data_IF_725875611706
#
_entry.id   IF_725875611706
#
_cell.length_a   1.000
_cell.length_b   1.000
_cell.length_c   1.000
_cell.angle_alpha   90.00
_cell.angle_beta   90.00
_cell.angle_gamma   90.00
#
_symmetry.space_group_name_H-M   'P 1'
#
loop_
_entity.id
_entity.type
_entity.pdbx_description
1 polymer ?
#
# COMPACT_ATOMS: atom_id res chain seq x y z
N UNK A 1 14.12 -11.51 5.09
CA UNK A 1 13.05 -10.92 4.90
C UNK A 1 13.14 -12.89 3.53
N UNK A 2 12.33 -13.52 3.71
CA UNK A 2 11.95 -14.64 2.51
C UNK A 2 11.35 -13.80 0.84
N UNK A 3 11.75 -12.81 0.66
CA UNK A 3 10.98 -12.10 -0.93
C UNK A 3 10.33 -13.38 -1.80
N UNK A 4 11.27 -14.30 -2.38
CA UNK A 4 10.91 -14.95 -3.60
C UNK A 4 9.91 -15.59 -3.03
N UNK A 5 9.74 -16.25 -1.88
CA UNK A 5 8.32 -17.18 -1.25
C UNK A 5 7.27 -16.21 -1.39
N UNK A 6 6.74 -14.83 -0.82
CA UNK A 6 6.07 -13.82 -0.38
C UNK A 6 5.67 -13.30 -2.35
N UNK A 7 6.74 -13.12 -2.90
CA UNK A 7 6.05 -12.94 -4.55
C UNK A 7 5.74 -14.37 -5.12
N UNK A 8 6.15 -15.74 -5.12
CA UNK A 8 5.59 -16.85 -5.46
C UNK A 8 4.07 -16.97 -5.00
N UNK A 9 4.02 -16.98 -3.61
CA UNK A 9 2.60 -16.89 -2.98
C UNK A 9 1.80 -15.97 -3.71
N UNK A 10 1.94 -14.71 -3.77
CA UNK A 10 0.99 -13.82 -3.73
C UNK A 10 0.70 -13.88 -5.75
N UNK A 11 1.17 -14.33 -6.12
CA UNK A 11 1.03 -15.02 -7.86
C UNK A 11 0.26 -15.75 -7.95
N UNK A 12 0.80 -16.86 -6.89
CA UNK A 12 -0.05 -18.19 -7.24
C UNK A 12 -1.70 -17.67 -6.77
N UNK A 13 -1.97 -16.68 -5.97
CA UNK A 13 -3.33 -16.11 -5.44
C UNK A 13 -4.24 -15.60 -6.66
N UNK A 14 -3.07 -14.28 -7.41
CA UNK A 14 -3.78 -14.00 -8.66
C UNK A 14 -3.77 -14.19 -9.75
N UNK A 15 -2.94 -15.02 -10.13
CA UNK A 15 -2.90 -15.88 -11.29
C UNK A 15 -3.94 -16.30 -12.19
N UNK A 16 -5.11 -16.90 -11.53
CA UNK A 16 -6.25 -17.47 -12.24
C UNK A 16 -7.69 -16.77 -11.40
N UNK A 17 -7.13 -15.65 -11.00
CA UNK A 17 -8.65 -14.74 -10.99
C UNK A 17 -8.70 -13.49 -11.57
N UNK A 18 -9.50 -12.92 -12.15
CA UNK A 18 -9.55 -11.24 -12.74
C UNK A 18 -9.75 -10.75 -12.11
N UNK A 19 -10.97 -10.99 -10.90
CA UNK A 19 -11.56 -9.90 -10.07
C UNK A 19 -10.62 -9.16 -9.04
N UNK A 20 -10.08 -7.74 -9.45
CA UNK A 20 -9.26 -6.76 -8.65
C UNK A 20 -9.73 -7.00 -7.31
N UNK A 21 -10.88 -6.81 -6.34
CA UNK A 21 -11.00 -7.19 -5.32
C UNK A 21 -11.12 -8.21 -4.38
N UNK A 22 -11.19 -9.49 -4.94
CA UNK A 22 -10.67 -10.49 -4.29
C UNK A 22 -9.04 -10.47 -4.91
N UNK A 23 -8.44 -10.25 -5.62
CA UNK A 23 -6.84 -10.37 -5.33
C UNK A 23 -6.41 -9.25 -4.37
N UNK A 24 -6.85 -8.23 -4.29
CA UNK A 24 -6.70 -7.46 -3.41
C UNK A 24 -6.99 -7.61 -1.78
N UNK A 25 -8.06 -8.29 -1.88
CA UNK A 25 -8.73 -8.82 -0.15
C UNK A 25 -7.38 -9.56 -0.08
N UNK A 26 -7.06 -10.51 -0.90
CA UNK A 26 -6.28 -12.20 -0.60
C UNK A 26 -4.67 -11.23 -0.19
N UNK A 27 -4.23 -10.46 -1.52
CA UNK A 27 -2.77 -9.69 -0.76
C UNK A 27 -2.56 -8.94 0.12
N UNK A 28 -3.66 -8.40 0.80
CA UNK A 28 -3.99 -7.57 1.82
C UNK A 28 -3.99 -8.52 2.91
N UNK A 29 -4.09 -9.92 3.21
CA UNK A 29 -4.37 -11.06 4.18
C UNK A 29 -3.04 -11.37 4.12
N UNK A 30 -2.18 -12.05 3.17
CA UNK A 30 -1.09 -12.07 2.94
C UNK A 30 0.38 -11.28 3.21
N UNK A 31 -0.06 -9.87 3.07
CA UNK A 31 0.97 -9.21 3.48
C UNK A 31 1.25 -8.84 4.95
N UNK A 32 -0.75 -8.82 5.50
CA UNK A 32 -0.42 -8.57 7.03
C UNK A 32 0.38 -9.53 7.57
N UNK A 33 0.34 -11.32 7.13
CA UNK A 33 1.11 -12.29 7.86
C UNK A 33 2.62 -12.07 7.79
N UNK A 34 2.87 -11.35 6.89
CA UNK A 34 4.53 -11.09 6.51
C UNK A 34 4.83 -9.66 7.06
N UNK A 35 3.72 -8.90 8.06
CA UNK A 35 4.25 -7.46 8.22
C UNK A 35 3.60 -7.19 9.82
N UNK A 36 4.52 -8.11 10.81
CA UNK A 36 4.43 -7.65 12.06
C UNK A 36 4.56 -6.95 12.58
N UNK A 37 4.16 -6.07 13.90
CA UNK A 37 3.75 -4.73 14.61
C UNK A 37 3.38 -3.78 13.50
N UNK A 38 2.46 -4.28 12.61
CA UNK A 38 1.58 -3.28 11.62
C UNK A 38 0.51 -3.36 12.40
N UNK A 39 -0.45 -2.09 12.57
CA UNK A 39 -1.88 -2.12 12.84
C UNK A 39 -2.65 -1.85 11.34
N UNK A 40 -2.16 -1.84 10.46
CA UNK A 40 -3.34 -1.65 8.99
C UNK A 40 -1.96 -1.85 7.46
N UNK A 41 -2.76 -2.64 6.57
CA UNK A 41 -2.02 -3.00 5.58
C UNK A 41 -3.25 -3.50 4.85
N UNK A 42 -3.01 -2.26 3.71
CA UNK A 42 -3.95 -2.61 2.32
C UNK A 42 -4.01 -1.45 1.66
N UNK A 43 -4.63 -1.51 0.56
CA UNK A 43 -4.83 -0.33 -1.06
C UNK A 43 -5.76 0.91 -0.67
N UNK A 44 -4.72 1.26 -1.69
CA UNK A 44 -6.10 2.48 -2.12
C UNK A 44 -6.06 2.46 -3.42
N UNK A 45 -7.24 2.42 -4.20
CA UNK A 45 -7.69 2.86 -5.63
C UNK A 45 -7.17 3.91 -6.25
N UNK A 46 -6.97 4.44 -7.16
CA UNK A 46 -6.77 5.44 -7.87
C UNK A 46 -8.36 5.54 -8.88
N UNK A 47 -9.21 6.45 -8.27
CA UNK A 47 -10.67 7.01 -8.85
C UNK A 47 -10.43 8.14 -9.71
N UNK A 48 -9.89 8.16 -10.89
CA UNK A 48 -9.58 8.67 -12.23
C UNK A 48 -10.61 9.94 -12.05
N UNK A 49 -12.01 9.46 -12.12
CA UNK A 49 -13.22 10.59 -12.14
C UNK A 49 -13.18 11.69 -11.39
N UNK A 50 -13.46 11.15 -10.35
CA UNK A 50 -13.28 12.07 -9.13
C UNK A 50 -11.75 12.77 -8.32
N UNK A 51 -10.65 12.18 -9.09
CA UNK A 51 -9.53 12.53 -8.82
C UNK A 51 -8.67 12.51 -7.20
N UNK A 52 -9.50 11.55 -6.87
CA UNK A 52 -8.74 11.23 -5.03
C UNK A 52 -8.55 9.81 -5.86
N UNK A 53 -8.09 9.20 -4.21
CA UNK A 53 -7.70 8.15 -3.82
C UNK A 53 -8.92 7.14 -3.19
N UNK A 54 -9.34 5.93 -3.37
CA UNK A 54 -10.62 5.72 -2.95
C UNK A 54 -9.94 4.43 -1.86
N UNK A 55 -10.67 4.28 -0.69
CA UNK A 55 -9.86 2.98 -0.20
C UNK A 55 -10.41 1.62 -1.00
N UNK A 56 -9.67 0.39 -1.01
CA UNK A 56 -9.97 -0.82 -1.55
C UNK A 56 -9.89 -1.55 -0.08
N UNK A 57 -9.56 -2.75 -0.81
CA UNK A 57 -9.26 -3.98 0.27
C UNK A 57 -8.01 -3.82 1.28
N UNK A 58 -8.34 -3.89 2.96
CA UNK A 58 -7.07 -3.88 4.22
C UNK A 58 -7.55 -5.26 5.02
N UNK A 59 -6.29 -5.04 5.71
CA UNK A 59 -6.69 -5.85 7.24
C UNK A 59 -6.35 -4.54 8.30
N UNK A 60 -6.65 -4.52 9.03
CA UNK A 60 -6.77 -3.33 10.17
C UNK A 60 -8.20 -2.31 10.63
N UNK A 61 -8.33 -1.66 11.22
CA UNK A 61 -9.42 -0.62 11.61
C UNK A 61 -9.98 -0.48 10.58
N UNK A 62 -11.24 0.50 10.43
CA UNK A 62 -11.46 1.49 10.08
C UNK A 62 -10.54 2.63 9.24
N UNK A 63 -10.63 3.48 8.12
CA UNK A 63 -10.08 4.10 7.52
C UNK A 63 -10.82 5.03 6.55
N UNK A 64 -9.99 5.93 6.47
CA UNK A 64 -10.34 7.31 5.87
C UNK A 64 -10.84 6.36 3.91
N UNK A 65 -12.17 6.70 3.73
CA UNK A 65 -12.81 6.34 2.30
C UNK A 65 -11.86 7.15 1.37
N UNK A 66 -12.07 8.18 1.25
CA UNK A 66 -11.16 9.51 0.18
C UNK A 66 -9.84 10.06 1.01
N UNK A 67 -9.08 9.99 0.19
CA UNK A 67 -7.87 10.63 0.36
C UNK A 67 -7.42 11.90 -1.13
N UNK A 68 -7.83 13.18 -1.40
CA UNK A 68 -6.87 14.15 -2.06
C UNK A 68 -5.46 13.13 -2.38
N UNK A 69 -5.22 13.59 -4.23
CA UNK A 69 -3.81 13.37 -4.10
C UNK A 69 -3.12 14.13 -3.69
N UNK A 70 -3.19 15.49 -3.06
CA UNK A 70 -2.50 16.06 -2.31
C UNK A 70 -2.41 16.17 -1.32
N UNK A 71 -2.82 15.17 -0.64
CA UNK A 71 -2.84 15.07 0.98
C UNK A 71 -2.38 13.99 1.65
N UNK A 72 -1.66 14.06 2.51
CA UNK A 72 -0.91 12.77 4.04
C UNK A 72 0.19 12.21 2.51
N UNK A 73 0.58 11.51 3.22
CA UNK A 73 1.51 10.28 2.80
C UNK A 73 1.20 9.83 1.91
N UNK A 74 -0.01 9.14 1.71
CA UNK A 74 -0.69 8.40 0.50
C UNK A 74 -0.18 9.49 -1.09
N UNK A 75 -1.23 10.72 -0.53
CA UNK A 75 -1.08 11.63 -1.56
C UNK A 75 0.41 12.13 -2.17
N UNK A 76 1.40 12.65 -1.20
CA UNK A 76 2.45 12.33 -1.68
C UNK A 76 3.19 10.95 -2.64
N UNK A 77 3.21 9.94 -2.00
CA UNK A 77 3.16 9.05 -2.95
C UNK A 77 2.43 8.64 -4.47
N UNK A 78 1.40 9.37 -4.26
CA UNK A 78 0.62 9.13 -5.52
C UNK A 78 1.36 10.10 -6.58
N UNK A 79 1.42 11.65 -5.82
CA UNK A 79 1.93 13.04 -6.98
C UNK A 79 3.72 12.77 -7.07
N UNK A 80 4.73 11.91 -6.30
CA UNK A 80 5.89 11.51 -6.71
C UNK A 80 6.17 10.24 -7.31
N UNK A 81 5.35 9.41 -7.14
CA UNK A 81 5.48 8.46 -8.22
C UNK A 81 6.23 7.39 -7.62
N UNK A 82 6.82 7.26 -6.20
CA UNK A 82 7.58 6.53 -5.40
C UNK A 82 7.33 6.43 -3.99
N UNK A 83 7.98 5.22 -3.55
CA UNK A 83 7.80 4.68 -2.18
C UNK A 83 8.22 6.04 -1.33
N UNK A 84 7.44 6.01 -0.41
CA UNK A 84 7.47 6.95 1.02
C UNK A 84 7.03 6.29 2.07
N UNK A 85 9.08 7.21 3.31
CA UNK A 85 8.56 6.04 3.93
C UNK A 85 8.85 7.37 4.94
N UNK A 86 7.79 7.60 6.66
CA UNK A 86 7.70 8.32 7.32
C UNK A 86 7.92 7.70 8.91
N UNK A 87 9.09 7.96 9.14
CA UNK A 87 9.20 7.44 10.99
C UNK A 87 8.60 7.83 11.92
N UNK A 88 7.82 9.06 11.47
CA UNK A 88 6.61 9.82 12.39
C UNK A 88 5.66 10.43 12.08
N UNK A 89 4.83 9.72 11.56
CA UNK A 89 3.72 10.34 10.95
C UNK A 89 3.40 11.63 11.18
N UNK A 90 3.22 12.04 12.78
CA UNK A 90 2.91 13.33 13.61
C UNK A 90 3.13 14.57 13.09
N UNK A 91 4.80 14.21 12.75
CA UNK A 91 6.17 15.39 12.22
C UNK A 91 5.15 15.60 10.60
N UNK A 92 4.87 14.64 10.35
CA UNK A 92 4.17 14.70 8.31
C UNK A 92 3.69 16.28 8.22
N UNK A 93 4.00 17.06 7.34
CA UNK A 93 3.50 18.33 7.11
C UNK A 93 2.13 17.38 6.21
N UNK A 94 1.06 18.16 6.79
CA UNK A 94 -0.24 17.73 6.31
C UNK A 94 -0.96 16.31 6.33
N UNK A 95 -0.44 15.69 7.33
CA UNK A 95 -0.86 14.41 7.67
C UNK A 95 -2.39 14.26 8.00
N UNK A 96 -3.18 13.43 7.60
CA UNK A 96 -4.39 13.00 7.36
C UNK A 96 -4.22 11.89 8.53
N UNK A 97 -4.48 12.15 9.58
CA UNK A 97 -4.63 10.28 10.13
C UNK A 97 -5.98 9.51 10.66
N UNK A 98 -6.21 8.79 9.86
CA UNK A 98 -6.83 7.77 9.86
C UNK A 98 -6.97 6.72 11.16
N UNK A 99 -6.11 6.17 11.65
CA UNK A 99 -5.93 6.08 13.18
C UNK A 99 -4.91 6.62 13.65
N UNK A 100 -5.55 7.43 14.82
CA UNK A 100 -4.52 8.08 15.45
C UNK A 100 -3.15 7.10 16.04
N UNK A 101 -3.64 6.29 15.96
CA UNK A 101 -2.33 4.96 16.77
C UNK A 101 -1.63 5.01 15.80
N UNK A 102 -1.82 5.16 14.30
CA UNK A 102 -0.15 5.23 13.73
C UNK A 102 0.38 5.94 14.05
N UNK A 103 1.94 5.53 13.95
CA UNK A 103 2.79 6.93 14.49
C UNK A 103 4.19 6.40 13.19
N UNK A 104 4.07 5.35 12.25
CA UNK A 104 4.89 5.37 10.98
C UNK A 104 4.00 4.65 9.90
N UNK A 105 4.44 5.17 8.78
CA UNK A 105 3.57 4.86 7.62
C UNK A 105 4.61 4.29 6.54
N UNK A 106 4.44 3.01 5.71
CA UNK A 106 5.09 3.28 4.36
C UNK A 106 3.84 2.85 3.02
N UNK A 107 4.75 3.77 1.95
CA UNK A 107 3.16 3.70 1.23
C UNK A 107 4.52 3.38 -0.22
N UNK A 108 3.36 2.88 -0.83
CA UNK A 108 4.18 2.28 -1.97
C UNK A 108 3.34 2.40 -3.38
N UNK A 109 3.68 2.96 -4.46
CA UNK A 109 2.86 3.12 -5.59
C UNK A 109 2.82 1.88 -6.56
N UNK A 110 1.57 1.48 -6.64
CA UNK A 110 0.82 0.50 -8.18
C UNK A 110 1.76 1.60 -9.33
N UNK A 111 2.16 1.29 -10.01
CA UNK A 111 1.89 1.73 -11.32
C UNK A 111 1.65 0.79 -12.98
N UNK A 112 0.74 1.50 -13.79
CA UNK A 112 0.44 0.16 -14.59
C UNK A 112 1.03 1.58 -15.79
N UNK A 113 2.62 1.39 -16.34
CA UNK A 113 3.24 1.79 -17.08
C UNK A 113 3.74 3.55 -16.06
N UNK A 114 3.79 4.59 -16.28
CA UNK A 114 3.93 5.89 -15.82
C UNK A 114 3.13 6.04 -14.89
N UNK A 115 1.73 5.55 -14.81
CA UNK A 115 0.68 6.18 -14.19
C UNK A 115 0.43 5.19 -13.08
N UNK A 116 0.60 5.74 -11.78
CA UNK A 116 -0.25 5.41 -10.29
C UNK A 116 -1.28 4.48 -10.70
N UNK A 117 -1.70 3.38 -10.36
CA UNK A 117 -3.61 3.61 -10.60
C UNK A 117 -3.58 2.67 -8.92
N UNK A 118 -2.84 2.30 -8.02
CA UNK A 118 -2.73 1.73 -6.55
C UNK A 118 -2.48 2.09 -5.69
N UNK A 119 -2.16 1.99 -4.78
CA UNK A 119 -0.88 2.22 -3.54
C UNK A 119 -1.42 1.26 -2.87
N UNK A 120 -0.05 0.94 -2.44
CA UNK A 120 -0.11 -0.35 -1.11
C UNK A 120 0.45 0.73 0.41
N UNK A 121 -0.37 0.90 1.14
CA UNK A 121 -0.46 1.26 2.50
C UNK A 121 -0.62 0.89 3.87
N UNK A 122 0.72 0.83 4.56
CA UNK A 122 1.15 0.05 5.62
C UNK A 122 1.61 1.02 6.64
N UNK A 123 0.64 0.79 7.85
CA UNK A 123 0.53 1.71 8.99
C UNK A 123 1.22 0.59 10.21
N UNK A 124 1.95 1.23 11.43
CA UNK A 124 2.37 0.72 12.47
C UNK A 124 2.73 1.85 13.47
N UNK A 125 1.95 1.35 14.42
CA UNK A 125 1.75 1.88 15.87
C UNK A 125 3.63 1.63 16.97
N UNK A 126 4.39 1.46 16.07
CA UNK A 126 5.47 1.74 16.28
C UNK A 126 5.99 2.92 15.66
N UNK A 127 6.89 3.53 16.37
CA UNK A 127 7.63 4.63 15.46
C UNK A 127 9.08 4.01 14.72
N UNK A 128 9.38 4.77 13.42
CA UNK A 128 10.36 4.54 12.81
C UNK A 128 10.27 2.73 12.15
N UNK A 129 9.09 2.07 12.48
CA UNK A 129 8.86 0.86 12.03
C UNK A 129 9.82 -0.13 10.89
N UNK A 130 9.90 0.49 9.82
CA UNK A 130 10.68 -0.32 8.87
C UNK A 130 11.86 -0.18 8.74
N UNK A 131 13.00 -0.69 8.62
CA UNK A 131 14.66 -0.62 8.36
C UNK A 131 14.68 -0.20 6.95
N UNK A 132 15.27 0.70 6.00
CA UNK A 132 15.96 0.42 4.94
C UNK A 132 15.98 -0.65 4.32
N UNK A 133 16.38 -2.17 4.67
CA UNK A 133 16.28 -3.64 3.57
C UNK A 133 15.05 -3.60 3.31
N UNK A 134 14.01 -3.72 4.62
CA UNK A 134 12.52 -3.93 4.57
C UNK A 134 11.83 -2.80 3.35
N UNK A 135 12.00 -1.40 3.75
CA UNK A 135 11.61 -0.56 2.80
C UNK A 135 11.62 -0.85 0.77
N UNK A 136 13.37 -1.12 1.10
CA UNK A 136 13.77 -1.74 -0.38
C UNK A 136 13.23 -3.20 -0.88
N UNK A 137 12.92 -4.19 0.36
CA UNK A 137 12.38 -5.60 -0.15
C UNK A 137 10.63 -5.40 -0.47
N UNK A 138 9.88 -4.78 0.16
CA UNK A 138 8.73 -4.25 0.22
C UNK A 138 8.17 -3.74 -1.34
N UNK A 139 9.13 -2.34 -1.69
CA UNK A 139 9.55 -1.71 -2.57
C UNK A 139 9.39 -2.93 -4.32
N UNK A 140 10.33 -3.52 -3.65
CA UNK A 140 10.41 -5.01 -5.03
C UNK A 140 9.69 -6.00 -4.95
N UNK A 141 8.90 -6.15 -3.91
CA UNK A 141 7.90 -7.47 -3.83
C UNK A 141 6.55 -6.92 -4.92
N UNK A 142 6.48 -5.60 -4.47
CA UNK A 142 4.94 -5.12 -4.85
C UNK A 142 5.46 -4.87 -6.53
N UNK A 143 6.60 -4.28 -6.63
CA UNK A 143 6.78 -3.98 -8.11
C UNK A 143 6.48 -5.23 -8.82
N UNK A 144 7.49 -6.70 -8.31
CA UNK A 144 7.41 -7.85 -8.91
C UNK A 144 6.39 -8.46 -9.27
N UNK A 145 5.09 -8.07 -7.93
CA UNK A 145 3.80 -8.62 -8.35
C UNK A 145 3.04 -7.87 -9.35
N UNK A 146 3.32 -6.70 -9.72
CA UNK A 146 1.92 -6.29 -9.99
C UNK A 146 2.30 -5.35 -11.85
N UNK A 147 4.08 -6.06 -11.86
CA UNK A 147 4.51 -5.76 -13.32
C UNK A 147 3.73 -6.28 -14.64
N UNK A 148 3.03 -7.51 -14.41
CA UNK A 148 2.45 -7.84 -15.24
C UNK A 148 1.00 -7.70 -14.96
N UNK A 149 0.35 -7.11 -14.42
CA UNK A 149 -0.73 -7.13 -13.48
C UNK A 149 -1.55 -6.20 -14.17
N UNK A 150 -2.62 -7.01 -14.85
CA UNK A 150 -3.51 -5.54 -15.88
C UNK A 150 -4.68 -5.52 -14.99
N UNK A 151 -4.98 -4.40 -14.23
CA UNK A 151 -5.69 -4.31 -13.94
C UNK A 151 -7.13 -3.93 -14.91
N UNK A 152 -7.64 -4.95 -15.32
CA UNK A 152 -8.82 -5.02 -16.35
C UNK A 152 -9.68 -4.30 -15.76
N UNK A 153 -10.03 -3.09 -16.56
CA UNK A 153 -11.62 -2.47 -16.18
C UNK A 153 -12.73 -3.63 -16.17
#
# INVERSE_FOLDING_TARGET
MKKNIIIAQAKSLINDENNLYANLANLSALFKEYLPDTNWVGFYLVDFESKNLVLGPFQGKVACVRIPFNKGVCGKCYTDKKTIYVENVHEFPGHIACDSASNSELVIPILDKDKVVALLDIDSVKFNRFSEEEINSWTNIVEEIFKDFKIKK
#
